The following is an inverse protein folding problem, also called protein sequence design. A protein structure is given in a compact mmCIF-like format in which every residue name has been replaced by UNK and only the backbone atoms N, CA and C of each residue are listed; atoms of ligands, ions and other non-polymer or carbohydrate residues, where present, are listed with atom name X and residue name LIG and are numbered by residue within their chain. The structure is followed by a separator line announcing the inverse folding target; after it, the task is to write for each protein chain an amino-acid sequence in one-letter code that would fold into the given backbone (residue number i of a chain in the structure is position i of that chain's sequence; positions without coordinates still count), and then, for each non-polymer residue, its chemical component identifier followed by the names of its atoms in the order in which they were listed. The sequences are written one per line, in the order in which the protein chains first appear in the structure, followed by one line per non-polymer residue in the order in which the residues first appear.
data_IF_218797700685
#
_entry.id   IF_218797700685
#
_cell.length_a   1.000
_cell.length_b   1.000
_cell.length_c   1.000
_cell.angle_alpha   90.00
_cell.angle_beta   90.00
_cell.angle_gamma   90.00
#
_symmetry.space_group_name_H-M   'P 1'
#
loop_
_entity.id
_entity.type
_entity.pdbx_description
1 polymer ?
#
# COMPACT_ATOMS: atom_id res chain seq x y z
N UNK A 1 5.00 -46.41 2.65
CA UNK A 1 4.77 -45.50 2.22
C UNK A 1 3.49 -44.29 2.19
N UNK A 2 2.64 -44.58 3.36
CA UNK A 2 1.74 -44.05 3.45
C UNK A 2 1.62 -42.67 4.47
N UNK A 3 2.69 -43.24 5.18
CA UNK A 3 3.15 -42.30 6.73
C UNK A 3 3.90 -41.10 6.41
N UNK A 4 4.78 -41.34 5.13
CA UNK A 4 5.52 -39.83 4.75
C UNK A 4 4.73 -38.81 4.00
N UNK A 5 3.91 -39.27 3.25
CA UNK A 5 2.69 -38.25 2.78
C UNK A 5 1.85 -37.61 3.48
N UNK A 6 1.46 -38.53 4.57
CA UNK A 6 1.13 -37.42 5.97
C UNK A 6 1.60 -36.52 6.21
N UNK A 7 3.12 -36.63 6.76
CA UNK A 7 3.98 -35.73 7.13
C UNK A 7 4.37 -34.40 6.28
N UNK A 8 4.38 -34.69 4.83
CA UNK A 8 4.70 -33.41 4.04
C UNK A 8 3.52 -32.39 3.86
N UNK A 9 2.09 -33.21 3.84
CA UNK A 9 0.99 -32.75 3.95
C UNK A 9 0.86 -31.60 4.92
N UNK A 10 1.08 -32.02 5.88
CA UNK A 10 1.00 -31.24 7.39
C UNK A 10 1.60 -30.61 7.27
N UNK A 11 3.35 -30.44 6.81
CA UNK A 11 4.25 -28.76 6.78
C UNK A 11 3.82 -28.51 5.44
N UNK A 12 3.66 -29.04 4.49
CA UNK A 12 2.86 -27.84 3.49
C UNK A 12 1.65 -27.35 3.82
N UNK A 13 0.60 -27.91 4.40
CA UNK A 13 -0.30 -26.76 4.86
C UNK A 13 0.05 -25.90 6.15
N UNK A 14 0.88 -26.18 6.55
CA UNK A 14 1.40 -25.00 8.04
C UNK A 14 2.28 -24.52 6.68
N UNK A 15 2.92 -24.14 6.31
CA UNK A 15 3.84 -23.17 4.87
C UNK A 15 2.74 -22.37 4.41
N UNK A 16 1.40 -23.10 3.91
CA UNK A 16 0.86 -21.99 3.43
C UNK A 16 -0.02 -21.19 3.98
N UNK A 17 -0.16 -21.66 5.17
CA UNK A 17 -1.25 -20.80 6.30
C UNK A 17 -0.26 -19.96 6.65
N UNK A 18 1.20 -20.13 7.09
CA UNK A 18 2.02 -18.89 7.17
C UNK A 18 2.22 -18.12 5.82
N UNK A 19 2.54 -18.28 4.75
CA UNK A 19 2.30 -17.78 3.51
C UNK A 19 1.22 -16.82 3.88
N UNK A 20 0.10 -17.90 3.62
CA UNK A 20 -1.10 -16.74 3.75
C UNK A 20 -1.25 -15.65 5.05
N UNK A 21 -0.89 -15.68 5.94
CA UNK A 21 -0.98 -14.62 6.91
C UNK A 21 -0.36 -13.92 6.29
N UNK A 22 0.80 -14.15 6.12
CA UNK A 22 2.12 -12.86 5.64
C UNK A 22 1.37 -11.82 4.16
N UNK A 23 0.86 -12.77 3.29
CA UNK A 23 -0.03 -12.37 2.50
C UNK A 23 -1.12 -10.95 2.54
N UNK A 24 -2.09 -11.69 3.72
CA UNK A 24 -2.97 -10.61 4.47
C UNK A 24 -2.48 -10.03 5.45
N UNK A 25 -1.60 -9.65 5.60
CA UNK A 25 -0.93 -8.99 6.58
C UNK A 25 -0.05 -7.48 5.54
N UNK A 26 0.56 -7.94 4.55
CA UNK A 26 0.49 -7.35 3.55
C UNK A 26 -0.07 -5.82 2.82
N UNK A 27 -0.73 -6.79 2.71
CA UNK A 27 -2.31 -6.24 1.79
C UNK A 27 -2.99 -5.88 2.33
N UNK A 28 -2.89 -5.85 3.72
CA UNK A 28 -3.79 -4.99 4.96
C UNK A 28 -2.95 -3.45 5.38
N UNK A 29 -2.01 -4.07 5.23
CA UNK A 29 -1.01 -2.67 5.38
C UNK A 29 -0.67 -1.73 4.29
N UNK A 30 -1.20 -2.24 2.82
CA UNK A 30 -1.00 -1.63 1.63
C UNK A 30 -2.34 -0.98 1.42
N UNK A 31 -3.34 -1.62 1.61
CA UNK A 31 -4.70 -0.64 1.79
C UNK A 31 -4.43 0.19 2.66
N UNK A 32 -4.14 0.19 4.12
CA UNK A 32 -4.50 1.17 4.65
C UNK A 32 -2.84 1.99 4.71
N UNK A 33 -2.18 1.91 4.13
CA UNK A 33 -0.91 2.90 3.25
C UNK A 33 -1.79 3.69 2.13
N UNK A 34 -2.95 2.78 0.87
CA UNK A 34 -3.64 3.67 0.20
C UNK A 34 -4.63 4.79 0.75
N UNK A 35 -5.32 4.18 1.83
CA UNK A 35 -6.48 4.98 2.33
C UNK A 35 -6.05 6.36 2.91
N UNK A 36 -4.48 5.99 3.96
CA UNK A 36 -4.02 7.56 4.51
C UNK A 36 -3.35 8.65 3.41
N UNK A 37 -2.73 7.57 2.40
CA UNK A 37 -2.15 8.92 1.52
C UNK A 37 -3.27 9.53 0.50
N UNK A 38 -4.12 8.09 0.33
CA UNK A 38 -5.53 9.65 -0.45
C UNK A 38 -6.16 10.19 0.22
N UNK A 39 -6.28 9.90 1.31
CA UNK A 39 -6.67 11.27 2.62
C UNK A 39 -5.61 12.39 3.16
N UNK A 40 -4.47 12.56 2.75
CA UNK A 40 -3.25 13.61 2.84
C UNK A 40 -3.54 13.96 1.37
N UNK A 41 -3.75 13.33 0.30
CA UNK A 41 -3.86 13.95 -1.54
C UNK A 41 -5.03 14.71 -1.14
N UNK A 42 -6.32 14.22 -0.97
CA UNK A 42 -7.07 15.42 -0.58
C UNK A 42 -7.36 16.06 -0.12
N UNK A 43 -6.79 16.28 1.56
CA UNK A 43 -6.41 17.63 2.14
C UNK A 43 -5.55 18.63 1.45
N UNK A 44 -4.47 18.22 0.70
CA UNK A 44 -3.54 18.70 -0.11
C UNK A 44 -4.42 19.55 -1.53
N UNK A 45 -5.05 19.15 -1.63
CA UNK A 45 -5.97 19.69 -2.96
C UNK A 45 -6.84 20.72 -2.40
N UNK A 46 -7.51 20.19 -1.36
CA UNK A 46 -8.33 21.62 -0.79
C UNK A 46 -7.51 22.37 -0.77
N UNK A 47 -6.78 22.71 0.20
CA UNK A 47 -5.72 23.70 0.33
C UNK A 47 -5.43 24.87 -1.27
N UNK A 48 -5.02 23.31 -1.89
CA UNK A 48 -4.40 24.00 -3.74
C UNK A 48 -5.55 25.05 -3.91
N UNK A 49 -6.85 24.43 -4.01
CA UNK A 49 -7.47 25.05 -4.66
C UNK A 49 -8.51 26.21 -3.51
N UNK A 50 -8.05 25.94 -2.27
CA UNK A 50 -8.71 27.26 -1.83
C UNK A 50 -7.82 28.29 -1.93
N UNK A 51 -6.08 28.43 -2.40
CA UNK A 51 -5.67 29.35 -2.44
C UNK A 51 -5.06 29.65 -4.22
N UNK A 52 -6.69 29.03 -4.92
CA UNK A 52 -6.43 29.07 -6.66
C UNK A 52 -4.85 28.54 -7.22
N UNK A 53 -4.17 27.69 -6.58
CA UNK A 53 -3.25 26.60 -7.51
C UNK A 53 -4.08 25.87 -8.21
N UNK A 54 -2.49 25.32 -8.88
CA UNK A 54 -3.12 24.38 -9.79
C UNK A 54 -3.38 22.80 -9.14
N UNK A 55 -4.71 22.14 -9.40
CA UNK A 55 -5.03 20.83 -9.25
C UNK A 55 -4.15 19.86 -9.36
N UNK A 56 -3.86 19.03 -9.45
CA UNK A 56 -3.29 17.87 -10.66
C UNK A 56 -4.45 17.10 -10.45
N UNK A 57 -5.25 16.55 -11.89
CA UNK A 57 -6.15 15.72 -11.78
C UNK A 57 -5.96 14.15 -11.56
N UNK A 58 -6.61 13.98 -11.32
CA UNK A 58 -6.61 12.40 -11.06
C UNK A 58 -6.65 11.72 -12.54
N UNK A 59 -5.44 11.28 -12.91
CA UNK A 59 -4.74 10.65 -14.49
C UNK A 59 -5.01 8.94 -14.27
N UNK A 60 -5.12 8.43 -13.16
CA UNK A 60 -4.96 7.07 -13.12
C UNK A 60 -6.23 6.69 -12.55
N UNK A 61 -7.07 5.46 -13.13
CA UNK A 61 -8.21 4.78 -12.73
C UNK A 61 -8.04 4.56 -11.55
N UNK A 62 -9.02 4.65 -10.80
CA UNK A 62 -8.85 4.28 -8.53
C UNK A 62 -8.75 2.90 -8.98
N UNK A 63 -8.96 1.91 -9.08
CA UNK A 63 -8.60 0.75 -8.95
C UNK A 63 -6.93 0.37 -9.25
N UNK A 64 -6.81 1.14 -10.38
CA UNK A 64 -5.42 0.81 -11.01
C UNK A 64 -4.35 1.54 -10.19
N UNK A 65 -4.45 2.53 -9.20
CA UNK A 65 -4.10 3.31 -7.91
C UNK A 65 -3.52 2.77 -6.93
N UNK A 66 -4.99 1.58 -6.90
CA UNK A 66 -5.43 1.19 -5.23
C UNK A 66 -3.80 -0.01 -5.80
N UNK A 67 -4.51 -0.59 -6.72
CA UNK A 67 -3.62 -1.93 -6.92
C UNK A 67 -2.06 -1.69 -7.03
N UNK A 68 -1.38 -0.67 -7.39
CA UNK A 68 -0.39 0.03 -7.30
C UNK A 68 0.29 0.18 -5.87
N UNK A 69 -0.69 0.95 -5.71
CA UNK A 69 -0.10 1.23 -3.54
C UNK A 69 -0.23 0.10 -3.15
N UNK A 70 -1.17 -0.99 -3.13
CA UNK A 70 -1.08 -1.59 -2.09
C UNK A 70 -0.12 -2.77 -2.67
N UNK A 71 0.78 -3.26 -3.82
CA UNK A 71 1.50 -4.02 -4.58
C UNK A 71 3.09 -3.05 -3.74
N UNK A 72 3.13 -1.77 -4.20
CA UNK A 72 4.32 -1.30 -4.11
C UNK A 72 4.44 -0.52 -2.58
N UNK A 73 3.62 -0.23 -2.13
CA UNK A 73 3.37 0.29 -0.65
C UNK A 73 5.05 0.74 0.18
N UNK A 74 5.53 -0.39 0.12
CA UNK A 74 7.40 -0.84 0.98
C UNK A 74 8.19 0.53 0.25
N UNK A 75 8.24 0.58 -0.71
CA UNK A 75 8.55 1.09 -1.98
C UNK A 75 8.62 2.94 -1.65
N UNK A 76 7.37 2.88 -1.68
CA UNK A 76 6.68 4.50 -1.63
C UNK A 76 6.74 5.15 -0.48
N UNK A 77 6.52 3.87 0.44
CA UNK A 77 6.50 4.84 1.77
C UNK A 77 8.28 5.03 2.41
N UNK A 78 9.22 4.30 1.65
CA UNK A 78 10.56 4.19 2.13
C UNK A 78 11.15 5.51 1.10
N UNK A 79 10.77 5.76 -0.12
CA UNK A 79 11.22 6.82 -0.10
C UNK A 79 10.91 8.37 -0.45
N UNK A 80 9.44 8.13 -0.01
CA UNK A 80 8.55 9.21 0.06
C UNK A 80 9.41 9.57 2.00
N UNK A 81 9.65 9.01 3.12
CA UNK A 81 10.18 8.92 4.52
C UNK A 81 11.60 9.06 4.17
N UNK A 82 12.48 9.04 2.92
CA UNK A 82 13.98 9.45 2.44
C UNK A 82 13.71 10.59 2.43
N UNK A 83 12.99 11.35 1.10
CA UNK A 83 12.39 12.40 1.07
C UNK A 83 12.15 13.45 1.50
N UNK A 84 10.89 12.57 2.37
CA UNK A 84 10.15 14.37 2.78
C UNK A 84 9.69 13.64 4.10
N UNK A 85 10.54 12.73 4.81
CA UNK A 85 10.18 12.36 6.59
C UNK A 85 8.94 12.25 6.73
N UNK A 86 7.97 11.75 5.70
CA UNK A 86 6.66 11.03 6.31
C UNK A 86 6.40 9.92 5.27
N UNK A 87 5.93 8.46 4.97
CA UNK A 87 5.68 7.67 4.24
C UNK A 87 4.52 8.47 3.27
N UNK A 88 3.96 9.38 3.97
CA UNK A 88 2.90 9.68 2.69
C UNK A 88 2.66 11.23 2.81
N UNK A 89 3.53 11.13 1.74
CA UNK A 89 4.34 12.18 0.58
C UNK A 89 3.05 12.84 -0.23
N UNK A 90 3.18 14.13 -0.45
CA UNK A 90 2.21 15.27 -1.14
C UNK A 90 2.73 16.13 -1.79
N UNK A 91 2.37 16.58 -3.11
CA UNK A 91 2.39 18.16 -3.22
C UNK A 91 2.81 18.99 -3.01
N UNK A 92 1.70 19.16 -1.36
CA UNK A 92 1.81 19.68 -0.17
C UNK A 92 3.51 19.74 0.96
N UNK A 93 4.09 18.86 0.59
CA UNK A 93 4.78 18.73 1.51
C UNK A 93 6.14 19.45 1.71
N UNK A 94 6.11 20.31 0.56
CA UNK A 94 6.97 21.20 0.44
C UNK A 94 6.78 22.64 0.37
#
# INVERSE_FOLDING_TARGET
MMAHSSRIRKIAYRILLVLLVFILVYLGLGLGFHLKWKSALTACREAQMARGEFVEPEVFWAPLALAFDVTFWPVYAWANVYHDGTPFATPCTH
#
